data_IF_941245268034
#
_entry.id   IF_941245268034
#
_cell.length_a   1.000
_cell.length_b   1.000
_cell.length_c   1.000
_cell.angle_alpha   90.00
_cell.angle_beta   90.00
_cell.angle_gamma   90.00
#
_symmetry.space_group_name_H-M   'P 1'
#
loop_
_entity.id
_entity.type
_entity.pdbx_description
1 polymer ?
#
# COMPACT_ATOMS: atom_id res chain seq x y z
N UNK A 1 12.84 -38.33 12.05
CA UNK A 1 11.68 -37.68 10.82
C UNK A 1 12.24 -36.19 11.18
N UNK A 2 12.86 -35.57 10.07
CA UNK A 2 12.60 -33.75 9.99
C UNK A 2 11.53 -33.22 8.91
N UNK A 3 10.70 -32.81 9.25
CA UNK A 3 10.06 -32.03 8.13
C UNK A 3 10.85 -30.96 7.46
N UNK A 4 10.59 -30.91 6.38
CA UNK A 4 11.48 -29.85 5.37
C UNK A 4 10.55 -28.25 5.19
N UNK A 5 10.62 -27.51 5.52
CA UNK A 5 9.13 -26.37 5.05
C UNK A 5 9.36 -25.84 3.88
N UNK A 6 8.92 -26.22 2.71
CA UNK A 6 9.51 -25.33 1.61
C UNK A 6 8.90 -24.16 1.35
N UNK A 7 9.13 -22.74 1.33
CA UNK A 7 8.37 -21.63 1.20
C UNK A 7 8.69 -21.46 -0.44
N UNK A 8 7.28 -21.16 -1.08
CA UNK A 8 6.83 -20.80 -2.23
C UNK A 8 6.49 -19.64 -2.32
N UNK A 9 6.74 -18.08 -3.14
CA UNK A 9 6.02 -17.41 -3.07
C UNK A 9 5.50 -17.17 -4.77
N UNK A 10 3.73 -17.13 -3.91
CA UNK A 10 3.13 -16.81 -5.20
C UNK A 10 2.70 -15.10 -5.45
N UNK A 11 3.02 -14.56 -6.21
CA UNK A 11 3.24 -13.19 -6.69
C UNK A 11 1.63 -13.25 -7.76
N UNK A 12 0.88 -12.70 -6.99
CA UNK A 12 -0.27 -12.74 -7.39
C UNK A 12 -1.55 -13.24 -7.85
N UNK A 13 -2.82 -13.76 -6.99
CA UNK A 13 -4.16 -14.41 -7.35
C UNK A 13 -4.82 -13.30 -8.20
N UNK A 14 -4.97 -12.21 -8.40
CA UNK A 14 -5.24 -11.33 -9.16
C UNK A 14 -5.10 -10.95 -10.78
N UNK A 15 -4.61 -12.00 -11.15
CA UNK A 15 -4.44 -11.89 -12.79
C UNK A 15 -4.63 -13.32 -12.93
N UNK A 16 -6.40 -13.42 -13.16
CA UNK A 16 -7.02 -14.42 -14.08
C UNK A 16 -6.65 -14.84 -15.18
N UNK A 17 -5.44 -14.53 -15.61
CA UNK A 17 -5.48 -14.88 -17.47
C UNK A 17 -3.89 -15.74 -17.15
N UNK A 18 -3.07 -15.66 -16.49
CA UNK A 18 -2.09 -16.65 -15.98
C UNK A 18 -2.07 -17.74 -15.39
N UNK A 19 -2.98 -17.86 -14.79
CA UNK A 19 -3.07 -19.23 -13.41
C UNK A 19 -3.43 -20.39 -14.39
N UNK A 20 -3.55 -20.87 -15.35
CA UNK A 20 -4.61 -22.03 -15.91
C UNK A 20 -3.26 -22.99 -16.86
N UNK A 21 -2.08 -22.15 -16.88
CA UNK A 21 -1.02 -22.79 -17.88
C UNK A 21 0.19 -23.18 -17.03
N UNK A 22 0.24 -23.45 -15.69
CA UNK A 22 1.38 -24.33 -15.31
C UNK A 22 0.84 -25.15 -14.01
N UNK A 23 -0.82 -25.11 -14.13
CA UNK A 23 -1.42 -25.94 -13.16
C UNK A 23 -1.39 -27.42 -14.02
N UNK A 24 -1.50 -26.81 -14.91
CA UNK A 24 -1.95 -28.73 -15.62
C UNK A 24 -1.06 -29.66 -16.58
N UNK A 25 0.43 -29.59 -15.83
CA UNK A 25 1.61 -30.07 -16.11
C UNK A 25 2.43 -31.26 -15.03
N UNK A 26 1.84 -31.18 -13.77
CA UNK A 26 2.00 -31.77 -12.75
C UNK A 26 0.84 -32.94 -11.81
N UNK A 27 0.21 -33.46 -13.04
CA UNK A 27 -0.97 -34.31 -12.36
C UNK A 27 -0.63 -35.28 -12.15
N UNK A 28 0.10 -35.90 -11.24
CA UNK A 28 -0.17 -36.99 -10.28
C UNK A 28 0.17 -36.92 -8.95
N UNK A 29 -0.41 -37.08 -8.37
CA UNK A 29 -0.40 -37.62 -6.63
C UNK A 29 -0.73 -36.20 -6.02
N UNK A 30 -1.79 -35.38 -6.14
CA UNK A 30 -2.50 -34.66 -4.76
C UNK A 30 -3.29 -34.30 -4.92
N UNK A 31 -4.68 -34.97 -3.78
CA UNK A 31 -6.35 -34.78 -4.28
C UNK A 31 -6.15 -34.03 -3.56
N UNK A 32 -6.48 -32.48 -3.83
CA UNK A 32 -6.92 -31.40 -3.33
C UNK A 32 -8.09 -31.18 -3.65
N UNK A 33 -9.23 -31.72 -2.93
CA UNK A 33 -10.67 -31.36 -3.34
C UNK A 33 -11.16 -30.09 -2.79
N UNK A 34 -12.23 -29.72 -3.76
CA UNK A 34 -12.41 -28.57 -3.82
C UNK A 34 -12.71 -27.85 -3.05
N UNK A 35 -12.36 -27.47 -1.87
CA UNK A 35 -12.50 -26.57 -1.00
C UNK A 35 -11.31 -25.51 -0.34
N UNK A 36 -11.61 -24.27 -1.74
CA UNK A 36 -10.97 -23.51 -1.64
C UNK A 36 -9.83 -22.91 -1.69
N UNK A 37 -9.19 -22.22 -2.70
CA UNK A 37 -7.86 -21.70 -2.68
C UNK A 37 -7.73 -21.08 -1.19
N UNK A 38 -7.29 -21.75 0.12
CA UNK A 38 -7.36 -21.19 1.58
C UNK A 38 -5.66 -20.09 1.24
N UNK A 39 -5.57 -19.09 0.68
CA UNK A 39 -4.18 -18.34 0.92
C UNK A 39 -4.54 -18.78 2.76
N UNK A 40 -3.13 -19.53 3.05
CA UNK A 40 -2.57 -19.95 4.21
C UNK A 40 -2.37 -18.72 5.25
N UNK A 41 -2.76 -18.30 6.17
CA UNK A 41 -2.48 -17.37 7.59
C UNK A 41 -1.76 -16.56 7.86
N UNK A 42 -0.47 -16.30 6.40
CA UNK A 42 0.29 -15.14 6.24
C UNK A 42 -0.28 -14.26 4.98
N UNK A 43 -1.09 -13.38 5.29
CA UNK A 43 -1.14 -12.11 4.10
C UNK A 43 -0.27 -11.22 3.98
N UNK A 44 1.09 -11.09 3.57
CA UNK A 44 1.97 -9.85 3.33
C UNK A 44 1.37 -8.78 1.95
N UNK A 45 1.81 -7.84 2.23
CA UNK A 45 1.12 -6.86 1.28
C UNK A 45 2.44 -6.04 0.65
N UNK A 46 2.91 -6.19 -0.66
CA UNK A 46 4.21 -5.66 -1.00
C UNK A 46 3.41 -4.13 -1.83
N UNK A 47 4.40 -3.22 -0.95
CA UNK A 47 3.69 -2.10 -1.27
C UNK A 47 4.54 -1.09 -2.26
N UNK A 48 4.38 -0.59 -3.58
CA UNK A 48 5.45 -0.01 -4.09
C UNK A 48 4.86 1.67 -4.69
N UNK A 49 5.60 2.55 -4.36
CA UNK A 49 5.20 4.12 -4.55
C UNK A 49 5.80 4.15 -5.85
N UNK A 50 4.83 5.44 -6.47
CA UNK A 50 4.92 5.98 -7.66
C UNK A 50 4.82 7.40 -8.02
N UNK A 51 6.03 8.14 -8.33
CA UNK A 51 5.94 9.26 -8.11
C UNK A 51 5.37 10.07 -9.76
N UNK A 52 4.33 10.98 -9.64
CA UNK A 52 3.71 11.45 -10.92
C UNK A 52 3.95 13.12 -10.83
N UNK A 53 4.84 13.30 -11.47
CA UNK A 53 5.24 14.62 -11.68
C UNK A 53 4.73 15.70 -12.79
N UNK A 54 3.19 15.49 -12.26
CA UNK A 54 2.07 16.64 -12.95
C UNK A 54 1.15 17.13 -11.68
N UNK A 55 1.77 18.59 -11.39
CA UNK A 55 1.22 19.58 -10.52
C UNK A 55 -0.28 19.45 -10.44
N UNK A 56 -0.88 18.75 -9.50
CA UNK A 56 -2.27 18.69 -8.91
C UNK A 56 -2.82 19.66 -7.84
N UNK A 57 -4.01 19.58 -7.81
CA UNK A 57 -4.74 19.78 -6.48
C UNK A 57 -4.41 18.17 -5.67
N UNK A 58 -4.97 17.86 -4.11
CA UNK A 58 -4.42 17.08 -3.31
C UNK A 58 -6.15 15.91 -3.97
N UNK A 59 -7.21 16.70 -4.06
CA UNK A 59 -8.39 15.81 -4.87
C UNK A 59 -8.21 15.33 -6.20
N UNK A 60 -7.78 16.17 -7.15
CA UNK A 60 -7.46 15.90 -8.47
C UNK A 60 -6.20 14.45 -8.57
N UNK A 61 -5.06 14.70 -7.48
CA UNK A 61 -4.11 13.44 -7.23
C UNK A 61 -4.38 12.52 -7.05
N UNK A 62 -5.58 12.38 -5.44
CA UNK A 62 -6.24 10.97 -5.22
C UNK A 62 -6.98 10.56 -6.78
N UNK A 63 -7.71 11.54 -7.21
CA UNK A 63 -8.29 10.93 -8.35
C UNK A 63 -7.73 10.19 -9.16
N UNK A 64 -6.39 10.74 -9.66
CA UNK A 64 -5.43 10.39 -10.49
C UNK A 64 -5.05 9.38 -9.55
N UNK A 65 -4.59 8.62 -8.85
CA UNK A 65 -3.70 7.60 -8.53
C UNK A 65 -5.20 6.59 -8.07
N UNK A 66 -5.99 6.84 -7.93
CA UNK A 66 -7.01 6.21 -7.76
C UNK A 66 -7.59 5.51 -9.23
N UNK A 67 -7.32 6.21 -10.46
CA UNK A 67 -7.61 5.47 -11.51
C UNK A 67 -6.29 4.96 -12.21
N UNK A 68 -5.28 4.73 -12.05
CA UNK A 68 -4.30 4.52 -12.39
C UNK A 68 -3.50 3.14 -11.59
N UNK A 69 -3.37 3.71 -10.51
CA UNK A 69 -2.78 2.89 -9.39
C UNK A 69 -3.44 2.22 -7.81
N UNK A 70 -3.46 2.46 -6.74
CA UNK A 70 -4.29 1.26 -5.83
C UNK A 70 -5.09 3.11 -5.22
N UNK A 71 -4.21 4.36 -4.36
CA UNK A 71 -4.46 5.34 -3.91
C UNK A 71 -3.20 6.51 -3.97
N UNK A 72 -3.52 7.50 -3.23
CA UNK A 72 -2.05 8.19 -2.88
C UNK A 72 -1.46 7.79 -1.78
N UNK A 73 -0.29 7.95 -1.69
CA UNK A 73 0.56 6.99 -1.29
C UNK A 73 0.50 7.17 0.76
N UNK A 74 0.02 5.88 1.03
CA UNK A 74 0.15 5.81 2.86
C UNK A 74 1.76 5.44 2.97
N UNK A 75 2.38 6.43 4.19
CA UNK A 75 3.20 5.91 4.91
C UNK A 75 3.20 4.97 5.85
N UNK A 76 3.80 3.98 6.04
CA UNK A 76 3.13 3.14 7.83
C UNK A 76 4.15 3.20 8.26
N UNK A 77 5.84 3.32 8.15
CA UNK A 77 6.82 3.57 8.71
C UNK A 77 7.88 4.52 8.52
N UNK A 78 9.13 4.88 8.71
CA UNK A 78 10.43 5.33 8.44
C UNK A 78 10.60 4.67 7.23
N UNK A 79 10.87 3.77 6.84
CA UNK A 79 11.35 3.36 5.97
C UNK A 79 10.64 3.83 4.23
N UNK A 80 9.31 3.91 4.59
CA UNK A 80 8.50 4.30 3.34
C UNK A 80 8.05 5.31 3.75
N UNK A 81 8.62 6.21 4.46
CA UNK A 81 8.80 7.66 4.70
C UNK A 81 9.87 8.41 3.49
N UNK A 82 10.96 7.67 3.72
CA UNK A 82 11.98 7.83 2.70
C UNK A 82 12.02 7.63 1.32
N UNK A 83 10.52 7.08 0.82
CA UNK A 83 10.13 7.05 -0.68
C UNK A 83 9.40 7.93 -0.97
N UNK A 84 8.62 8.88 -0.37
CA UNK A 84 7.96 9.52 -0.71
C UNK A 84 8.40 10.99 -0.73
N UNK A 85 7.32 11.67 -1.65
CA UNK A 85 8.14 13.15 -1.67
C UNK A 85 6.41 14.16 -1.78
N UNK A 86 6.32 15.42 -1.85
CA UNK A 86 5.11 16.11 -2.44
C UNK A 86 3.82 15.62 -1.63
N UNK A 87 2.99 15.65 -2.76
CA UNK A 87 1.30 14.82 -2.10
C UNK A 87 1.33 13.52 -1.62
N UNK A 88 1.00 13.99 -0.09
CA UNK A 88 0.69 12.23 -0.33
C UNK A 88 -1.35 12.00 0.82
N UNK A 89 -1.53 10.73 1.22
CA UNK A 89 -2.52 11.05 1.17
C UNK A 89 -3.25 10.84 2.39
N UNK A 90 -2.78 11.72 3.29
CA UNK A 90 -3.21 12.14 4.92
C UNK A 90 -4.20 13.36 4.67
N UNK A 91 -5.12 13.37 5.25
CA UNK A 91 -6.18 14.28 5.43
C UNK A 91 -6.93 14.49 6.57
N UNK A 92 -7.66 15.76 6.60
CA UNK A 92 -8.19 16.66 7.85
C UNK A 92 -8.94 15.77 8.27
N UNK A 93 -10.20 14.78 8.66
CA UNK A 93 -11.24 15.28 9.27
C UNK A 93 -10.62 14.48 10.85
N UNK A 94 -9.73 13.09 11.02
CA UNK A 94 -9.20 12.84 11.15
C UNK A 94 -7.65 12.67 11.01
N UNK A 95 -6.77 13.18 10.35
CA UNK A 95 -5.73 12.77 9.77
C UNK A 95 -5.55 11.10 9.31
N UNK A 96 -6.58 10.80 8.51
CA UNK A 96 -6.78 9.58 8.25
C UNK A 96 -6.40 9.19 7.01
N UNK A 97 -5.96 8.22 6.39
CA UNK A 97 -5.10 7.76 4.93
C UNK A 97 -6.06 7.65 4.28
N UNK A 98 -6.20 8.27 2.75
CA UNK A 98 -7.22 8.14 1.95
C UNK A 98 -7.33 6.25 0.97
N UNK A 99 -6.69 5.60 1.51
CA UNK A 99 -6.42 4.56 1.70
C UNK A 99 -7.46 3.78 2.87
N UNK A 100 -7.99 4.15 2.78
CA UNK A 100 -9.38 3.30 3.64
C UNK A 100 -9.06 1.61 4.65
N UNK A 101 -8.64 1.19 3.59
CA UNK A 101 -8.58 -0.22 3.81
C UNK A 101 -8.10 -1.14 5.04
N UNK A 102 -8.80 -0.66 6.25
CA UNK A 102 -7.98 -1.07 7.62
C UNK A 102 -7.10 -3.01 7.72
N UNK A 103 -7.94 -3.68 6.64
CA UNK A 103 -6.81 -4.58 6.79
C UNK A 103 -4.96 -4.30 5.78
N UNK A 104 -5.17 -3.38 5.56
CA UNK A 104 -4.06 -2.80 4.97
C UNK A 104 -3.06 -2.07 5.79
N UNK A 105 -3.20 -2.25 7.13
CA UNK A 105 -2.51 -1.20 8.04
C UNK A 105 -2.41 -2.67 9.32
N UNK A 106 -1.16 -3.22 9.62
CA UNK A 106 -0.94 -3.44 10.80
C UNK A 106 -0.95 -2.89 11.91
N UNK A 107 -1.09 -2.89 13.58
CA UNK A 107 -1.40 -2.38 14.36
C UNK A 107 -0.16 -0.94 14.54
N UNK A 108 -0.79 -0.14 14.69
CA UNK A 108 0.17 1.16 14.95
C UNK A 108 0.55 1.96 13.03
N UNK A 109 0.24 1.12 12.47
CA UNK A 109 0.94 1.49 11.19
C UNK A 109 0.32 3.18 10.76
N UNK A 110 -1.28 2.92 11.05
CA UNK A 110 -2.66 3.84 10.84
C UNK A 110 -1.58 5.23 11.18
N UNK A 111 -1.49 5.25 12.50
CA UNK A 111 -1.19 6.28 13.52
C UNK A 111 0.15 6.80 13.27
N UNK A 112 1.33 5.84 11.97
CA UNK A 112 2.40 6.88 11.73
C UNK A 112 2.14 8.04 11.58
N UNK A 113 3.14 9.10 11.78
CA UNK A 113 3.04 9.90 11.64
C UNK A 113 4.62 10.59 11.80
N UNK A 114 4.75 12.16 10.51
CA UNK A 114 6.48 12.34 10.45
C UNK A 114 6.62 13.54 9.83
N UNK A 115 5.49 14.45 11.23
CA UNK A 115 5.25 15.84 11.10
C UNK A 115 6.67 16.83 11.24
N UNK A 116 6.97 17.99 10.63
CA UNK A 116 7.98 18.77 11.05
C UNK A 116 7.46 19.27 12.17
N UNK A 117 8.70 19.70 12.86
CA UNK A 117 8.19 19.99 14.59
C UNK A 117 7.59 21.74 13.95
N UNK A 118 6.65 21.93 15.09
CA UNK A 118 5.56 22.65 14.79
C UNK A 118 4.21 22.24 14.39
N UNK A 119 4.27 21.23 13.03
CA UNK A 119 2.68 20.99 12.03
C UNK A 119 2.31 19.30 13.20
N UNK A 120 0.77 19.17 12.95
CA UNK A 120 0.47 20.41 11.83
C UNK A 120 -0.23 21.63 12.65
N UNK A 121 -0.09 23.14 11.94
CA UNK A 121 -0.25 23.72 12.48
C UNK A 121 -2.10 24.52 12.19
N UNK A 122 -2.09 23.84 10.98
CA UNK A 122 -3.71 24.62 10.36
C UNK A 122 -3.49 26.01 9.78
N UNK A 123 -2.37 26.47 9.22
CA UNK A 123 -2.19 28.04 8.78
C UNK A 123 -3.32 28.67 8.48
N UNK A 124 -3.40 29.82 9.17
CA UNK A 124 -4.80 30.58 8.44
C UNK A 124 -6.13 29.41 8.02
N UNK A 125 -6.35 28.44 9.12
CA UNK A 125 -7.26 27.33 8.65
C UNK A 125 -7.55 26.90 7.65
N UNK A 126 -6.25 26.60 7.10
CA UNK A 126 -6.87 26.55 5.76
C UNK A 126 -6.10 25.28 5.18
N UNK A 127 -5.34 24.46 5.62
CA UNK A 127 -4.05 23.38 5.65
C UNK A 127 -4.37 22.15 5.72
N UNK A 128 -5.24 21.30 5.46
CA UNK A 128 -6.07 20.46 5.32
C UNK A 128 -5.86 18.88 4.75
N UNK A 129 -4.47 19.33 4.10
CA UNK A 129 -3.90 17.89 3.19
C UNK A 129 -2.19 17.89 3.25
N UNK A 130 -1.82 16.69 3.52
CA UNK A 130 -0.58 16.65 4.00
C UNK A 130 0.28 16.17 2.48
N UNK A 131 1.48 17.09 2.74
CA UNK A 131 2.45 17.14 1.95
C UNK A 131 3.73 16.95 2.31
N UNK A 132 4.34 16.36 1.73
CA UNK A 132 6.27 16.45 2.37
C UNK A 132 6.89 17.41 1.95
N UNK A 133 7.46 17.88 3.06
CA UNK A 133 8.34 19.29 3.23
C UNK A 133 9.92 19.24 3.34
N UNK A 134 10.40 19.96 4.02
CA UNK A 134 12.15 19.81 4.49
C UNK A 134 12.32 18.58 5.08
N UNK A 135 13.89 18.15 4.73
CA UNK A 135 14.26 17.34 5.52
C UNK A 135 13.36 16.03 5.92
N UNK A 136 12.67 15.47 4.37
CA UNK A 136 11.98 14.23 4.88
C UNK A 136 10.29 14.45 5.72
N UNK A 137 9.91 15.76 6.27
CA UNK A 137 8.84 15.49 7.20
C UNK A 137 7.33 16.23 6.75
N UNK A 138 6.62 15.98 7.25
CA UNK A 138 5.90 16.60 6.70
C UNK A 138 5.10 17.52 7.26
N UNK A 139 4.14 18.90 6.45
CA UNK A 139 3.29 19.90 6.43
C UNK A 139 1.62 19.35 6.42
N UNK A 140 1.28 20.23 7.02
CA UNK A 140 -0.28 20.40 6.42
C UNK A 140 0.14 21.85 5.50
N UNK A 141 -0.71 21.50 4.57
CA UNK A 141 -0.82 22.34 3.69
C UNK A 141 -2.29 22.74 2.70
N UNK A 142 -2.37 23.29 1.83
CA UNK A 142 -3.88 23.80 1.26
C UNK A 142 -3.92 23.25 0.02
N UNK A 143 -5.19 22.47 0.61
CA UNK A 143 -5.22 21.34 -0.79
C UNK A 143 -5.76 21.84 -2.06
N UNK A 144 -5.59 22.93 -1.63
CA UNK A 144 -6.08 23.72 -3.48
C UNK A 144 -5.13 23.87 -4.47
N UNK A 145 -3.76 23.70 -3.49
CA UNK A 145 -2.48 24.41 -4.04
C UNK A 145 -1.82 22.99 -5.01
N UNK A 146 -1.85 23.54 -6.07
CA UNK A 146 -1.51 22.19 -7.01
C UNK A 146 0.43 22.01 -6.87
N UNK A 147 0.21 20.76 -6.52
CA UNK A 147 1.84 20.17 -5.98
C UNK A 147 1.65 18.81 -6.63
N UNK A 148 2.71 18.07 -7.36
CA UNK A 148 3.51 16.82 -7.58
C UNK A 148 2.42 15.69 -6.36
N UNK A 149 2.61 14.42 -7.00
CA UNK A 149 2.02 13.54 -5.78
C UNK A 149 2.51 12.27 -5.95
N UNK A 150 2.53 11.48 -4.82
CA UNK A 150 3.03 10.05 -4.94
C UNK A 150 2.07 9.03 -4.46
N UNK A 151 1.80 8.29 -5.76
CA UNK A 151 0.86 6.97 -5.19
C UNK A 151 1.76 6.19 -4.58
N UNK A 152 0.56 4.96 -4.46
CA UNK A 152 1.25 3.54 -3.78
C UNK A 152 0.42 2.65 -4.93
N UNK A 153 1.54 1.36 -5.60
CA UNK A 153 0.62 0.32 -5.83
C UNK A 153 0.76 -1.13 -4.62
N UNK A 154 -0.73 -1.17 -4.34
CA UNK A 154 -0.57 -2.39 -2.94
C UNK A 154 -0.80 -3.59 -4.02
N UNK A 155 -0.04 -4.44 -3.71
CA UNK A 155 -0.13 -5.89 -4.08
C UNK A 155 -0.16 -6.65 -2.68
N UNK A 156 -1.63 -7.93 -3.04
CA UNK A 156 -1.77 -9.11 -1.93
C UNK A 156 -0.41 -10.48 -2.59
N UNK A 157 0.24 -10.31 -1.04
CA UNK A 157 0.74 -11.64 -1.62
C UNK A 157 0.49 -12.96 -0.80
N UNK A 158 0.21 -14.02 -1.63
CA UNK A 158 0.05 -15.18 -0.57
C UNK A 158 0.76 -16.32 -0.39
N UNK A 159 1.12 -16.72 0.81
CA UNK A 159 2.34 -17.60 0.77
C UNK A 159 1.41 -19.11 1.02
N UNK A 160 1.60 -19.98 -0.23
CA UNK A 160 0.95 -21.67 0.35
C UNK A 160 2.27 -22.07 0.76
N UNK A 161 1.95 -23.15 2.44
CA UNK A 161 2.77 -23.66 2.65
C UNK A 161 2.63 -25.73 2.57
N UNK A 162 3.52 -26.01 1.82
CA UNK A 162 2.98 -27.42 1.54
C UNK A 162 4.09 -27.82 2.54
N UNK A 163 3.31 -29.20 3.63
CA UNK A 163 4.06 -30.23 4.22
C UNK A 163 4.58 -31.31 3.31
N UNK A 164 5.84 -31.37 3.59
CA UNK A 164 6.15 -32.53 2.48
C UNK A 164 6.61 -33.63 3.63
N UNK A 165 5.81 -35.10 3.26
CA UNK A 165 6.38 -36.13 4.93
C UNK A 165 7.61 -36.76 3.82
#
# INVERSE_FOLDING_TARGET
GGYTIVMLLLSDPLDRTASTKLVQQLSLLAIVSDTALNCGLFSGQNVTFVYINIPMTWTEAQSYCRAHHTDLASVRNMTENQKVTHWIGLHVEKWTWSLADEMFYSDGEAEFRNWYNGEPNNFAQNEYCTAMWYSEKWNDYPCESTIPSVCSDVRETCALFLYLT
#
